data_IF_032929599899
#
_entry.id   IF_032929599899
#
_cell.length_a   1.000
_cell.length_b   1.000
_cell.length_c   1.000
_cell.angle_alpha   90.00
_cell.angle_beta   90.00
_cell.angle_gamma   90.00
#
_symmetry.space_group_name_H-M   'P 1'
#
loop_
_entity.id
_entity.type
_entity.pdbx_description
1 polymer ?
#
# COMPACT_ATOMS: atom_id res chain seq x y z
N UNK A 1 -3.92 -0.76 -15.07
CA UNK A 1 -4.26 -0.11 -13.54
C UNK A 1 -4.93 1.70 -13.67
N UNK A 2 -5.95 1.74 -14.27
CA UNK A 2 -6.38 2.89 -14.91
C UNK A 2 -5.56 4.51 -13.46
N UNK A 3 -5.03 4.16 -12.58
CA UNK A 3 -4.39 5.73 -11.80
C UNK A 3 -3.34 5.84 -12.15
N UNK A 4 -2.45 5.06 -12.96
CA UNK A 4 -0.71 5.41 -13.39
C UNK A 4 -1.13 6.33 -14.59
N UNK A 5 -0.93 7.30 -14.61
CA UNK A 5 -0.65 8.42 -15.45
C UNK A 5 0.75 8.41 -15.83
N UNK A 6 0.90 9.41 -16.91
CA UNK A 6 2.37 9.59 -18.05
C UNK A 6 2.88 10.57 -16.44
N UNK A 7 2.40 11.05 -15.88
CA UNK A 7 2.92 11.91 -14.93
C UNK A 7 3.23 11.05 -13.23
N UNK A 8 3.23 9.73 -13.43
CA UNK A 8 4.30 8.85 -12.35
C UNK A 8 5.34 8.33 -13.33
N UNK A 9 6.38 9.05 -13.56
CA UNK A 9 7.86 8.56 -14.78
C UNK A 9 8.61 7.50 -14.02
N UNK A 10 7.63 6.78 -12.38
CA UNK A 10 8.85 5.84 -12.20
C UNK A 10 8.21 4.28 -12.22
N UNK A 11 7.12 4.58 -12.42
CA UNK A 11 6.41 3.00 -12.55
C UNK A 11 6.28 2.45 -13.74
N UNK A 12 5.41 3.43 -14.69
CA UNK A 12 4.80 2.33 -15.69
C UNK A 12 6.54 2.52 -16.98
N UNK A 13 7.35 2.99 -17.52
CA UNK A 13 8.09 3.31 -18.18
C UNK A 13 8.88 1.75 -18.29
N UNK A 14 9.71 1.66 -16.94
CA UNK A 14 10.58 0.81 -17.11
C UNK A 14 9.76 -0.49 -17.27
N UNK A 15 8.87 -1.06 -16.72
CA UNK A 15 7.98 -1.83 -16.70
C UNK A 15 7.37 -2.44 -17.89
N UNK A 16 6.88 -1.34 -18.50
CA UNK A 16 6.44 -1.78 -19.41
C UNK A 16 7.65 -2.25 -21.14
N UNK A 17 8.98 -1.26 -20.73
CA UNK A 17 10.05 -1.90 -21.80
C UNK A 17 10.64 -3.11 -21.22
N UNK A 18 10.41 -3.71 -20.08
CA UNK A 18 11.04 -5.04 -19.09
C UNK A 18 9.87 -5.99 -19.46
N UNK A 19 8.80 -6.31 -19.79
CA UNK A 19 8.08 -7.28 -19.85
C UNK A 19 8.22 -7.86 -21.23
N UNK A 20 8.02 -9.46 -21.08
CA UNK A 20 8.36 -10.32 -22.11
C UNK A 20 6.71 -10.87 -22.81
N UNK A 21 5.70 -10.18 -21.63
CA UNK A 21 4.50 -10.49 -22.21
C UNK A 21 4.10 -9.82 -24.05
N UNK A 22 3.32 -11.24 -24.59
CA UNK A 22 2.93 -10.71 -25.85
C UNK A 22 1.99 -9.60 -26.25
N UNK A 23 2.40 -8.41 -27.05
CA UNK A 23 1.50 -7.62 -27.02
C UNK A 23 0.95 -7.66 -28.51
N UNK A 24 -0.13 -6.95 -29.19
CA UNK A 24 -1.00 -6.43 -30.49
C UNK A 24 0.54 -6.05 -31.09
N UNK A 25 1.20 -5.01 -30.61
CA UNK A 25 2.71 -4.34 -31.31
C UNK A 25 3.60 -5.34 -31.74
N UNK A 26 3.73 -6.44 -30.99
CA UNK A 26 5.05 -7.51 -31.45
C UNK A 26 4.14 -8.12 -32.72
N UNK A 27 3.10 -8.54 -32.63
CA UNK A 27 2.64 -9.32 -33.52
C UNK A 27 2.28 -8.40 -35.62
N UNK A 28 2.13 -7.37 -35.20
CA UNK A 28 1.72 -6.53 -36.52
C UNK A 28 1.62 -4.95 -36.27
N UNK A 29 2.29 -4.10 -37.41
CA UNK A 29 2.54 -2.30 -37.23
C UNK A 29 1.03 -2.30 -37.15
N UNK A 30 1.01 -0.92 -36.26
CA UNK A 30 0.77 -0.33 -35.76
C UNK A 30 -0.89 -0.79 -34.40
N UNK A 31 -0.33 -2.20 -34.24
CA UNK A 31 -0.79 -2.66 -33.18
C UNK A 31 -0.67 -1.88 -31.44
N UNK A 32 -1.43 -2.21 -30.84
CA UNK A 32 -1.76 -1.23 -29.46
C UNK A 32 -0.67 -1.79 -28.76
N UNK A 33 0.40 -1.35 -27.98
CA UNK A 33 1.57 -1.78 -26.77
C UNK A 33 0.58 -1.93 -25.54
N UNK A 34 -0.65 -1.34 -25.17
CA UNK A 34 -0.87 -1.76 -24.10
C UNK A 34 -2.55 -3.19 -24.38
N UNK A 35 -2.41 -3.82 -25.62
CA UNK A 35 -2.94 -4.54 -25.69
C UNK A 35 -2.11 -6.19 -25.84
N UNK A 36 -2.07 -6.95 -24.66
CA UNK A 36 -1.91 -8.50 -24.28
C UNK A 36 -2.37 -9.15 -25.00
N UNK A 37 -1.76 -10.43 -25.40
CA UNK A 37 -2.23 -11.06 -26.18
C UNK A 37 -2.56 -12.87 -25.31
N UNK A 38 -3.77 -13.45 -25.39
CA UNK A 38 -3.76 -14.44 -24.69
C UNK A 38 -4.32 -15.39 -25.52
N UNK A 39 -4.38 -16.84 -25.37
CA UNK A 39 -5.47 -17.68 -26.44
C UNK A 39 -6.51 -17.93 -25.68
N UNK A 40 -7.13 -18.01 -26.52
CA UNK A 40 -8.77 -18.23 -26.43
C UNK A 40 -9.03 -19.60 -26.62
N UNK A 41 -9.42 -20.11 -26.07
CA UNK A 41 -9.92 -22.19 -25.87
C UNK A 41 -11.24 -22.07 -26.60
N UNK A 42 -12.23 -21.20 -26.57
CA UNK A 42 -13.52 -21.83 -27.23
C UNK A 42 -13.45 -20.88 -27.92
N UNK A 43 -12.66 -20.06 -28.90
CA UNK A 43 -12.54 -19.66 -30.39
C UNK A 43 -11.51 -20.05 -31.11
N UNK A 44 -10.58 -20.72 -30.42
CA UNK A 44 -9.18 -21.57 -30.68
C UNK A 44 -8.55 -20.72 -31.25
N UNK A 45 -8.33 -19.44 -30.82
CA UNK A 45 -7.45 -18.32 -31.42
C UNK A 45 -7.02 -17.10 -30.42
N UNK A 46 -6.23 -16.36 -30.88
CA UNK A 46 -5.43 -15.56 -30.03
C UNK A 46 -6.45 -13.96 -30.66
N UNK A 47 -6.83 -13.56 -29.04
CA UNK A 47 -7.46 -12.56 -28.99
C UNK A 47 -6.72 -11.33 -27.86
N UNK A 48 -7.18 -10.43 -26.92
CA UNK A 48 -6.42 -9.44 -26.58
C UNK A 48 -7.41 -8.87 -25.05
N UNK A 49 -6.58 -8.80 -24.08
CA UNK A 49 -6.91 -7.75 -23.26
C UNK A 49 -6.13 -6.65 -23.28
N UNK A 50 -7.19 -5.14 -22.98
CA UNK A 50 -6.76 -4.12 -23.39
C UNK A 50 -6.56 -3.36 -22.09
N UNK A 51 -5.14 -3.24 -21.63
CA UNK A 51 -4.95 -2.65 -20.18
C UNK A 51 -5.50 -0.84 -19.85
N UNK A 52 -5.72 -0.49 -21.18
CA UNK A 52 -5.74 0.94 -21.28
C UNK A 52 -7.48 1.26 -20.93
N UNK A 53 -8.36 0.11 -22.03
CA UNK A 53 -9.77 -0.12 -21.62
C UNK A 53 -10.64 -0.99 -20.31
N UNK A 54 -9.78 -1.50 -19.98
CA UNK A 54 -10.00 -2.83 -19.24
C UNK A 54 -11.07 -3.88 -19.62
N UNK A 55 -10.68 -3.87 -20.89
CA UNK A 55 -12.18 -4.94 -21.49
C UNK A 55 -10.92 -6.02 -22.25
N UNK A 56 -11.81 -6.91 -22.62
CA UNK A 56 -11.53 -7.98 -23.72
C UNK A 56 -11.93 -7.43 -25.19
N UNK A 57 -11.29 -8.04 -26.12
CA UNK A 57 -11.18 -7.59 -27.41
C UNK A 57 -12.90 -7.75 -27.87
N UNK A 58 -13.41 -6.93 -28.33
CA UNK A 58 -15.11 -6.69 -28.74
C UNK A 58 -15.83 -6.17 -27.51
N UNK A 59 -15.33 -6.29 -26.00
CA UNK A 59 -16.51 -5.76 -25.25
C UNK A 59 -16.22 -4.66 -25.12
N UNK A 60 -17.41 -3.55 -24.94
CA UNK A 60 -18.00 -2.25 -24.66
C UNK A 60 -18.15 -2.54 -23.16
N UNK A 61 -17.97 -1.25 -22.62
CA UNK A 61 -18.21 -0.84 -21.26
C UNK A 61 -20.14 -0.82 -21.45
N UNK A 62 -20.17 -0.95 -20.65
CA UNK A 62 -21.99 -1.48 -20.02
C UNK A 62 -22.47 -0.95 -19.04
N UNK A 63 -23.72 0.34 -19.33
CA UNK A 63 -23.82 1.16 -18.31
C UNK A 63 -24.44 0.27 -17.40
N UNK A 64 -23.90 0.01 -15.97
CA UNK A 64 -24.84 -0.89 -15.00
C UNK A 64 -26.61 -0.34 -14.45
N UNK A 65 -26.88 -1.74 -14.53
CA UNK A 65 -28.79 -1.20 -14.51
C UNK A 65 -28.60 -0.50 -13.31
N UNK A 66 -29.97 0.40 -12.93
CA UNK A 66 -30.22 0.92 -12.43
C UNK A 66 -30.18 0.26 -10.97
N UNK A 67 -29.73 0.71 -9.49
CA UNK A 67 -29.39 0.15 -8.29
C UNK A 67 -27.82 0.00 -8.06
N UNK A 68 -26.93 -0.24 -9.30
CA UNK A 68 -25.79 -0.22 -8.95
C UNK A 68 -24.99 0.93 -9.74
N UNK A 69 -26.07 1.83 -10.02
CA UNK A 69 -25.59 3.42 -10.52
C UNK A 69 -24.63 4.44 -9.21
N UNK A 70 -25.98 4.24 -8.16
CA UNK A 70 -25.50 4.90 -6.92
C UNK A 70 -23.96 4.80 -6.10
N UNK A 71 -23.55 3.20 -6.72
CA UNK A 71 -22.78 2.67 -5.85
C UNK A 71 -21.16 3.14 -7.22
N UNK A 72 -21.32 3.50 -8.08
CA UNK A 72 -20.70 3.77 -9.25
C UNK A 72 -20.28 5.47 -9.21
N UNK A 73 -21.41 6.14 -8.70
CA UNK A 73 -21.51 7.86 -9.14
C UNK A 73 -20.66 8.24 -7.66
N UNK A 74 -19.99 7.23 -6.39
CA UNK A 74 -19.82 8.08 -5.45
C UNK A 74 -18.28 7.47 -6.04
N UNK A 75 -17.87 6.22 -6.64
CA UNK A 75 -16.42 6.21 -6.89
C UNK A 75 -15.35 7.71 -7.65
N UNK A 76 -14.17 7.70 -7.47
CA UNK A 76 -13.30 8.85 -8.21
C UNK A 76 -12.89 7.58 -9.26
N UNK A 77 -12.93 8.58 -10.49
CA UNK A 77 -12.15 7.96 -11.50
C UNK A 77 -11.47 7.42 -12.10
N UNK A 78 -11.73 5.91 -12.21
CA UNK A 78 -10.47 4.86 -12.09
C UNK A 78 -10.51 3.71 -11.18
N UNK A 79 -11.35 3.99 -10.48
CA UNK A 79 -12.12 3.18 -8.87
C UNK A 79 -12.97 2.59 -9.53
N UNK A 80 -13.53 2.12 -10.61
CA UNK A 80 -14.86 2.31 -10.77
C UNK A 80 -14.99 0.64 -10.96
N UNK A 81 -14.29 -0.60 -10.70
CA UNK A 81 -14.05 -1.95 -11.04
C UNK A 81 -13.93 -2.52 -9.23
N UNK A 82 -13.94 -1.84 -8.56
CA UNK A 82 -14.38 -2.55 -6.76
C UNK A 82 -15.40 -3.07 -6.39
N UNK A 83 -16.86 -2.85 -6.48
CA UNK A 83 -17.72 -2.73 -6.18
C UNK A 83 -19.34 -3.23 -6.99
N UNK A 84 -18.70 -4.19 -8.16
CA UNK A 84 -19.55 -5.61 -8.94
C UNK A 84 -19.94 -6.66 -7.75
N UNK A 85 -21.14 -6.31 -7.25
CA UNK A 85 -21.72 -7.20 -6.41
C UNK A 85 -22.11 -8.63 -7.22
N UNK A 86 -21.75 -8.27 -8.39
CA UNK A 86 -22.49 -9.61 -9.27
C UNK A 86 -21.03 -10.47 -9.51
N UNK A 87 -21.55 -11.35 -8.94
CA UNK A 87 -20.36 -12.76 -8.98
C UNK A 87 -19.71 -12.84 -10.10
N UNK A 88 -20.79 -12.25 -11.25
CA UNK A 88 -20.43 -13.09 -12.58
C UNK A 88 -19.04 -13.06 -12.79
N UNK A 89 -18.93 -13.93 -12.91
CA UNK A 89 -17.22 -14.17 -13.26
C UNK A 89 -16.95 -14.29 -14.86
N UNK A 90 -16.02 -13.91 -15.59
CA UNK A 90 -15.22 -13.56 -16.24
C UNK A 90 -16.58 -14.14 -17.33
N UNK A 91 -16.26 -13.63 -18.15
CA UNK A 91 -17.39 -13.00 -19.66
C UNK A 91 -17.68 -14.51 -20.22
N UNK A 92 -18.39 -15.22 -20.37
CA UNK A 92 -18.56 -16.56 -20.90
C UNK A 92 -18.22 -16.77 -22.58
N UNK A 93 -17.73 -15.96 -23.04
CA UNK A 93 -17.40 -16.26 -24.24
C UNK A 93 -16.25 -16.04 -24.71
N UNK A 94 -15.07 -15.58 -23.09
CA UNK A 94 -13.86 -15.65 -23.58
C UNK A 94 -13.06 -17.21 -22.45
N UNK A 95 -12.23 -18.31 -23.05
CA UNK A 95 -11.69 -19.05 -21.94
C UNK A 95 -10.31 -19.02 -22.25
N UNK A 96 -9.79 -18.47 -21.23
CA UNK A 96 -8.17 -17.83 -21.35
C UNK A 96 -7.58 -18.96 -21.03
N UNK A 97 -6.24 -19.27 -21.99
CA UNK A 97 -5.39 -20.51 -22.07
C UNK A 97 -4.77 -20.57 -20.43
N UNK A 98 -4.73 -21.42 -19.91
CA UNK A 98 -4.42 -21.05 -18.58
C UNK A 98 -2.37 -22.37 -18.94
N UNK A 99 -2.83 -23.63 -19.51
CA UNK A 99 -1.71 -24.06 -20.24
C UNK A 99 -1.69 -24.16 -21.31
N UNK A 100 -0.56 -24.64 -22.05
CA UNK A 100 -0.66 -24.77 -23.30
C UNK A 100 1.03 -24.36 -24.22
N UNK A 101 1.20 -24.48 -25.38
CA UNK A 101 2.19 -24.23 -26.17
C UNK A 101 1.72 -23.33 -27.62
N UNK A 102 1.88 -22.45 -28.22
CA UNK A 102 0.98 -21.30 -28.90
C UNK A 102 2.16 -20.92 -30.29
N UNK A 103 2.19 -21.60 -31.31
CA UNK A 103 2.57 -20.88 -32.33
C UNK A 103 2.45 -19.37 -32.91
N UNK A 104 3.66 -18.65 -32.72
CA UNK A 104 2.78 -17.28 -33.04
C UNK A 104 3.84 -16.86 -34.31
N UNK A 105 3.39 -15.78 -34.89
CA UNK A 105 4.34 -14.90 -36.27
C UNK A 105 4.67 -13.96 -35.51
N UNK A 106 5.51 -12.83 -35.35
CA UNK A 106 5.69 -11.79 -34.98
C UNK A 106 5.79 -10.92 -36.54
N UNK A 107 5.58 -9.67 -36.19
CA UNK A 107 5.27 -8.72 -37.30
C UNK A 107 6.95 -8.74 -37.89
N UNK A 108 8.26 -9.01 -37.77
CA UNK A 108 9.29 -9.19 -38.50
C UNK A 108 9.23 -10.46 -39.59
N UNK A 109 8.43 -11.53 -38.91
CA UNK A 109 8.04 -12.56 -39.89
C UNK A 109 8.72 -14.16 -38.90
N UNK A 110 9.24 -13.80 -37.88
CA UNK A 110 9.84 -14.67 -37.05
C UNK A 110 8.47 -15.18 -36.04
N UNK A 111 9.08 -16.83 -36.22
CA UNK A 111 8.22 -17.60 -35.91
C UNK A 111 8.64 -17.90 -34.41
N UNK A 112 7.71 -17.94 -33.18
CA UNK A 112 8.11 -17.86 -32.15
C UNK A 112 6.89 -18.99 -31.01
N UNK A 113 7.50 -19.59 -30.25
CA UNK A 113 6.35 -20.69 -29.30
C UNK A 113 6.05 -19.69 -27.92
N UNK A 114 4.66 -19.51 -27.55
CA UNK A 114 4.23 -19.03 -26.69
C UNK A 114 3.98 -19.75 -25.68
N UNK A 115 3.87 -19.08 -24.11
CA UNK A 115 3.27 -20.20 -23.25
C UNK A 115 2.23 -19.01 -22.55
N UNK A 116 1.04 -19.73 -21.94
CA UNK A 116 0.63 -18.64 -20.64
C UNK A 116 1.40 -18.65 -19.62
N UNK A 117 1.46 -17.14 -19.01
CA UNK A 117 1.94 -16.75 -17.81
C UNK A 117 1.59 -18.34 -17.05
N UNK A 118 0.35 -17.94 -16.27
CA UNK A 118 0.02 -19.24 -15.53
C UNK A 118 0.73 -20.37 -15.50
N UNK A 119 0.91 -21.35 -16.73
CA UNK A 119 1.96 -21.95 -16.77
C UNK A 119 3.69 -21.49 -16.23
N UNK A 120 4.00 -20.77 -16.59
CA UNK A 120 5.49 -20.57 -16.57
C UNK A 120 5.52 -20.57 -14.70
N UNK A 121 4.32 -19.74 -14.14
CA UNK A 121 4.28 -19.60 -12.68
C UNK A 121 3.82 -20.93 -11.60
N UNK A 122 2.96 -21.64 -12.50
CA UNK A 122 2.79 -22.74 -11.89
C UNK A 122 3.42 -23.44 -11.89
N UNK A 123 4.89 -23.66 -12.99
CA UNK A 123 5.79 -24.42 -13.06
C UNK A 123 7.12 -24.06 -12.29
N UNK A 124 7.16 -22.89 -11.84
CA UNK A 124 7.73 -21.92 -10.77
C UNK A 124 7.83 -22.30 -9.22
N UNK A 125 6.28 -22.22 -9.32
CA UNK A 125 5.74 -22.94 -7.61
C UNK A 125 5.86 -23.99 -7.45
N UNK A 126 6.07 -24.79 -8.32
CA UNK A 126 5.98 -26.76 -8.01
C UNK A 126 7.51 -26.89 -7.21
N UNK A 127 8.59 -25.89 -7.62
CA UNK A 127 9.68 -26.01 -7.30
C UNK A 127 10.15 -26.24 -5.78
N UNK A 128 8.76 -25.54 -5.21
CA UNK A 128 8.43 -25.09 -3.81
C UNK A 128 7.05 -26.09 -3.36
N UNK A 129 7.14 -27.30 -3.02
CA UNK A 129 6.06 -28.23 -2.48
C UNK A 129 6.58 -28.39 -1.24
N UNK A 130 5.13 -28.60 -0.76
CA UNK A 130 5.03 -28.57 0.64
C UNK A 130 6.20 -29.19 1.87
N UNK A 131 6.72 -29.74 1.32
CA UNK A 131 7.58 -30.80 2.21
C UNK A 131 9.48 -30.12 1.78
N UNK A 132 9.39 -29.59 0.64
CA UNK A 132 10.86 -28.59 0.58
C UNK A 132 10.22 -27.06 1.22
N UNK A 133 9.36 -26.64 0.96
CA UNK A 133 8.69 -25.36 2.25
C UNK A 133 9.15 -26.16 4.01
N UNK A 134 8.47 -26.97 4.14
CA UNK A 134 8.38 -27.24 5.93
C UNK A 134 10.38 -27.34 6.29
N UNK A 135 11.19 -27.90 4.50
CA UNK A 135 12.77 -27.97 5.17
C UNK A 135 13.06 -26.06 5.75
N UNK A 136 12.22 -25.50 4.53
CA UNK A 136 12.93 -24.11 4.25
C UNK A 136 12.35 -23.80 5.54
N UNK A 137 10.72 -23.73 5.82
CA UNK A 137 10.42 -22.60 6.78
C UNK A 137 10.42 -22.95 8.51
N UNK A 138 10.75 -24.34 8.36
CA UNK A 138 10.52 -25.12 9.91
C UNK A 138 9.11 -25.66 9.91
N UNK A 139 7.80 -25.09 9.19
CA UNK A 139 6.19 -24.97 9.12
C UNK A 139 6.22 -27.10 8.66
N UNK A 140 5.32 -27.84 9.40
CA UNK A 140 5.76 -29.02 8.68
C UNK A 140 4.47 -28.79 7.44
N UNK A 141 5.19 -29.62 6.82
CA UNK A 141 4.43 -29.87 5.49
C UNK A 141 2.64 -30.16 5.89
N UNK A 142 2.14 -30.51 6.26
CA UNK A 142 0.87 -30.90 6.74
C UNK A 142 0.08 -29.90 7.06
N UNK A 143 0.65 -28.74 7.84
CA UNK A 143 -0.06 -27.32 8.12
C UNK A 143 0.05 -26.32 7.27
N UNK A 144 1.08 -27.01 6.07
CA UNK A 144 0.86 -25.99 5.30
C UNK A 144 -0.11 -26.06 3.98
N UNK A 145 -0.29 -27.85 3.68
CA UNK A 145 -1.47 -28.14 2.91
C UNK A 145 -2.76 -27.71 3.82
N UNK A 146 -2.92 -28.17 5.31
CA UNK A 146 -4.10 -27.78 5.57
C UNK A 146 -4.58 -26.05 5.21
N UNK A 147 -3.41 -25.35 5.84
CA UNK A 147 -3.93 -23.99 5.31
C UNK A 147 -3.94 -23.33 3.78
N UNK A 148 -3.50 -24.32 2.80
CA UNK A 148 -3.72 -24.22 1.69
C UNK A 148 -4.87 -24.63 1.34
N UNK A 149 -5.51 -25.44 1.59
CA UNK A 149 -7.09 -26.15 1.55
C UNK A 149 -7.87 -25.20 2.04
N UNK A 150 -7.90 -25.11 3.24
CA UNK A 150 -8.73 -24.24 4.43
C UNK A 150 -9.00 -22.60 3.28
N UNK A 151 -8.26 -22.30 2.78
CA UNK A 151 -7.89 -21.01 2.15
C UNK A 151 -8.75 -21.19 0.73
N UNK A 152 -8.25 -21.96 -0.12
CA UNK A 152 -8.36 -22.63 -1.23
C UNK A 152 -9.92 -22.64 -1.54
N UNK A 153 -10.62 -23.52 -0.55
CA UNK A 153 -12.20 -24.48 -0.37
C UNK A 153 -12.94 -23.59 -0.26
N UNK A 154 -13.64 -23.25 -0.93
CA UNK A 154 -14.94 -22.01 -0.76
C UNK A 154 -16.33 -23.11 -0.17
N UNK A 155 -16.51 -22.21 1.02
CA UNK A 155 -17.59 -22.49 1.77
C UNK A 155 -18.85 -22.31 1.33
N UNK A 156 -18.67 -20.98 0.16
CA UNK A 156 -20.42 -20.97 0.00
C UNK A 156 -20.23 -20.33 -1.79
N UNK A 157 -19.66 -21.59 -2.54
CA UNK A 157 -19.77 -21.42 -3.83
C UNK A 157 -20.99 -20.92 -4.70
N UNK A 158 -22.11 -20.91 -3.70
CA UNK A 158 -23.35 -20.75 -4.50
C UNK A 158 -23.54 -19.05 -4.37
N UNK A 159 -22.98 -18.57 -3.36
CA UNK A 159 -22.96 -17.06 -3.43
C UNK A 159 -22.17 -16.06 -3.92
N UNK A 160 -21.19 -16.82 -4.11
CA UNK A 160 -19.82 -15.79 -5.12
C UNK A 160 -19.05 -15.38 -4.48
N UNK A 161 -18.99 -15.49 -2.49
CA UNK A 161 -18.17 -15.22 -2.10
C UNK A 161 -17.00 -15.59 -1.52
N UNK A 162 -16.19 -14.74 -1.23
CA UNK A 162 -14.92 -15.36 -0.71
C UNK A 162 -14.65 -15.98 0.07
N UNK A 163 -13.93 -16.49 0.64
CA UNK A 163 -13.66 -17.11 1.80
C UNK A 163 -13.07 -16.56 2.71
N UNK A 164 -12.29 -15.64 2.29
CA UNK A 164 -11.18 -14.30 3.19
C UNK A 164 -10.39 -13.75 3.00
N UNK A 165 -10.11 -12.79 3.73
CA UNK A 165 -8.99 -12.26 3.23
C UNK A 165 -7.32 -12.52 3.60
N UNK A 166 -6.44 -12.00 2.69
CA UNK A 166 -5.06 -11.87 3.27
C UNK A 166 -5.05 -10.57 4.14
N UNK A 167 -4.98 -10.44 5.76
CA UNK A 167 -4.36 -9.45 5.96
C UNK A 167 -2.31 -9.47 6.07
N UNK A 168 -1.83 -8.70 5.69
CA UNK A 168 -0.36 -8.42 6.00
C UNK A 168 -0.30 -7.22 6.74
N UNK A 169 1.14 -6.84 6.88
CA UNK A 169 1.55 -5.93 7.67
C UNK A 169 2.90 -5.76 8.02
N UNK A 170 3.62 -5.20 7.83
CA UNK A 170 5.23 -4.85 8.22
C UNK A 170 6.13 -5.94 7.55
N UNK A 171 5.85 -7.09 8.22
CA UNK A 171 6.39 -8.43 8.23
C UNK A 171 6.51 -9.13 6.63
N UNK A 172 6.11 -8.72 6.12
CA UNK A 172 6.23 -9.18 4.87
C UNK A 172 6.89 -8.26 3.86
N UNK A 173 6.54 -7.12 4.33
CA UNK A 173 7.07 -5.78 3.57
C UNK A 173 8.81 -5.65 4.23
N UNK A 174 9.13 -5.44 4.98
CA UNK A 174 10.70 -5.47 6.31
C UNK A 174 11.52 -6.63 5.50
N UNK A 175 11.55 -7.29 4.38
CA UNK A 175 12.03 -7.79 3.62
C UNK A 175 12.47 -7.80 2.49
N UNK A 176 14.15 -8.11 2.20
CA UNK A 176 14.48 -8.24 1.13
C UNK A 176 13.49 -8.18 -0.40
N UNK A 177 12.58 -9.53 -0.22
CA UNK A 177 12.00 -9.89 -1.00
C UNK A 177 10.40 -9.50 -0.96
N UNK A 178 10.26 -8.22 -0.75
CA UNK A 178 8.85 -7.40 0.00
C UNK A 178 8.47 -7.56 -1.03
N UNK A 179 8.54 -6.92 -2.04
CA UNK A 179 7.55 -6.97 -3.63
C UNK A 179 7.19 -8.86 -3.81
N UNK A 180 7.78 -9.38 -4.16
CA UNK A 180 7.78 -10.92 -4.15
C UNK A 180 6.63 -11.33 -3.13
N UNK A 181 6.85 -11.21 -1.87
CA UNK A 181 6.24 -11.74 -0.88
C UNK A 181 4.56 -11.23 -1.33
N UNK A 182 4.47 -9.71 -1.43
CA UNK A 182 3.18 -9.07 -1.45
C UNK A 182 2.43 -9.50 -2.70
N UNK A 183 3.28 -9.96 -3.99
CA UNK A 183 2.64 -10.39 -5.33
C UNK A 183 2.50 -11.67 -5.27
N UNK A 184 3.19 -12.56 -4.03
CA UNK A 184 2.34 -13.94 -3.79
C UNK A 184 1.57 -14.21 -3.39
N UNK A 185 1.07 -13.59 -2.45
CA UNK A 185 -0.20 -13.42 -1.71
C UNK A 185 -0.96 -12.76 -2.88
N UNK A 186 -0.71 -11.87 -3.49
CA UNK A 186 -2.06 -11.44 -4.22
C UNK A 186 -1.98 -12.45 -5.57
N UNK A 187 -0.99 -13.11 -6.34
CA UNK A 187 -1.45 -14.20 -6.31
C UNK A 187 -2.20 -15.27 -6.06
N UNK A 188 -1.84 -15.58 -4.62
CA UNK A 188 -2.53 -16.29 -3.95
C UNK A 188 -4.37 -16.41 -3.85
N UNK A 189 -4.28 -14.87 -3.44
CA UNK A 189 -5.96 -14.36 -3.26
C UNK A 189 -6.57 -14.49 -5.20
N UNK A 190 -6.17 -14.11 -5.95
CA UNK A 190 -6.09 -13.99 -7.39
C UNK A 190 -6.54 -15.48 -7.72
N UNK A 191 -5.70 -16.93 -7.50
CA UNK A 191 -6.34 -17.90 -7.85
C UNK A 191 -7.74 -18.79 -7.33
N UNK A 192 -7.19 -18.21 -6.16
CA UNK A 192 -8.66 -18.76 -5.35
C UNK A 192 -9.73 -18.29 -5.77
N UNK A 193 -9.92 -17.02 -6.38
CA UNK A 193 -11.04 -16.45 -6.61
C UNK A 193 -11.29 -15.49 -5.51
N UNK A 194 -10.68 -15.14 -4.24
CA UNK A 194 -10.85 -14.21 -3.33
C UNK A 194 -10.56 -12.75 -3.47
N UNK A 195 -9.70 -12.30 -4.41
CA UNK A 195 -9.76 -11.56 -5.07
C UNK A 195 -10.96 -10.48 -5.16
N UNK A 196 -11.53 -8.69 -4.78
CA UNK A 196 -12.25 -7.99 -5.07
C UNK A 196 -14.36 -8.47 -4.97
N UNK A 197 -14.29 -9.88 -4.16
CA UNK A 197 -15.25 -10.22 -3.58
C UNK A 197 -15.72 -9.97 -2.12
N UNK A 198 -17.33 -10.14 -1.89
CA UNK A 198 -18.10 -10.03 -0.44
C UNK A 198 -16.97 -10.79 0.19
N UNK A 199 -16.98 -10.79 1.54
CA UNK A 199 -15.62 -11.59 2.38
C UNK A 199 -13.86 -11.79 1.91
N UNK A 200 -13.88 -11.67 0.78
CA UNK A 200 -12.40 -11.41 0.15
C UNK A 200 -11.52 -10.80 0.38
N UNK A 201 -10.51 -10.64 0.03
CA UNK A 201 -9.51 -9.90 -0.04
C UNK A 201 -9.87 -8.46 -1.31
N UNK A 202 -9.56 -7.15 -0.56
CA UNK A 202 -10.10 -6.44 -1.20
C UNK A 202 -9.10 -5.53 -1.64
N UNK A 203 -8.68 -4.53 -2.69
CA UNK A 203 -7.78 -3.44 -2.96
C UNK A 203 -8.15 -2.38 -1.95
N UNK A 204 -6.99 -1.81 -1.09
CA UNK A 204 -6.85 -0.44 -0.33
C UNK A 204 -7.98 0.34 -1.25
N UNK A 205 -9.28 0.45 -0.55
CA UNK A 205 -9.88 1.48 -0.80
C UNK A 205 -9.59 2.88 -0.28
N UNK A 206 -9.51 4.11 -0.81
CA UNK A 206 -9.41 5.46 0.56
C UNK A 206 -10.53 5.58 1.06
N UNK A 207 -10.11 5.98 2.15
CA UNK A 207 -11.40 6.54 2.63
C UNK A 207 -11.76 7.85 1.84
N UNK A 208 -13.13 7.91 1.71
CA UNK A 208 -13.76 8.74 1.55
C UNK A 208 -13.62 10.23 1.77
N UNK A 209 -12.87 10.47 3.08
CA UNK A 209 -11.67 11.68 3.09
C UNK A 209 -10.91 12.40 1.99
N UNK A 210 -11.39 13.42 1.15
CA UNK A 210 -10.71 13.93 0.05
C UNK A 210 -10.12 15.12 0.46
N UNK A 211 -8.91 15.06 -0.16
CA UNK A 211 -8.33 17.01 -0.17
C UNK A 211 -8.45 17.33 1.11
N UNK A 212 -9.09 17.55 2.19
CA UNK A 212 -9.28 18.29 3.17
C UNK A 212 -7.95 17.25 4.76
N UNK A 213 -7.78 15.95 4.17
CA UNK A 213 -7.33 15.74 4.76
C UNK A 213 -5.86 15.14 5.35
N UNK A 214 -6.03 16.23 6.36
CA UNK A 214 -4.48 16.70 6.88
C UNK A 214 -3.38 16.02 6.27
N UNK A 215 -2.95 16.32 5.12
CA UNK A 215 -1.98 15.87 4.58
C UNK A 215 -1.90 14.59 3.71
N UNK A 216 -3.36 13.73 3.77
CA UNK A 216 -3.20 12.47 3.47
C UNK A 216 -3.16 12.24 2.10
N UNK A 217 -3.69 13.65 1.16
CA UNK A 217 -3.89 13.56 -0.21
C UNK A 217 -3.22 13.00 -1.14
N UNK A 218 -1.10 13.01 -0.74
CA UNK A 218 -0.82 12.10 -1.58
C UNK A 218 -0.26 10.80 -1.54
N UNK A 219 -0.41 10.31 -0.01
CA UNK A 219 0.21 8.99 0.06
C UNK A 219 -0.14 8.57 1.17
N UNK A 220 -1.23 8.75 2.11
CA UNK A 220 -2.12 8.04 2.88
C UNK A 220 -1.23 8.94 4.32
N UNK A 221 -0.36 9.18 4.48
CA UNK A 221 0.80 9.72 6.15
C UNK A 221 0.65 11.15 6.52
N UNK A 222 -0.58 11.78 5.94
CA UNK A 222 -0.92 13.39 6.31
C UNK A 222 0.48 14.02 6.26
N UNK A 223 1.74 13.76 5.81
CA UNK A 223 2.71 14.84 5.12
C UNK A 223 2.30 15.10 4.13
N UNK A 224 2.42 16.31 3.44
CA UNK A 224 3.21 16.92 1.68
C UNK A 224 4.12 15.94 1.56
N UNK A 225 3.76 15.61 0.45
CA UNK A 225 5.50 15.49 -0.62
C UNK A 225 6.40 16.49 -0.27
N UNK A 226 7.46 16.43 -0.14
CA UNK A 226 8.75 16.89 -0.12
C UNK A 226 8.89 17.52 -1.54
N UNK A 227 9.13 19.13 -1.56
CA UNK A 227 9.64 19.39 -2.82
C UNK A 227 10.56 18.97 -3.08
N UNK A 228 11.30 18.47 -4.83
CA UNK A 228 12.42 18.08 -5.07
C UNK A 228 14.04 19.02 -4.20
N UNK A 229 14.18 19.89 -4.41
CA UNK A 229 14.99 20.40 -3.48
C UNK A 229 15.13 19.72 -1.84
N UNK A 230 13.99 19.06 -1.35
CA UNK A 230 13.48 18.73 0.00
C UNK A 230 13.87 16.84 -0.10
N UNK A 231 13.71 16.58 -0.77
CA UNK A 231 13.90 14.88 -1.22
C UNK A 231 15.26 15.18 -1.32
N UNK A 232 16.42 16.10 -2.02
CA UNK A 232 17.39 15.63 -2.43
C UNK A 232 18.70 15.35 -0.78
N UNK A 233 17.68 16.91 0.41
CA UNK A 233 18.46 16.39 1.47
C UNK A 233 17.84 15.84 2.58
N UNK A 234 17.26 14.49 2.01
CA UNK A 234 16.55 13.94 3.32
C UNK A 234 17.68 12.61 3.83
N UNK A 235 17.87 12.05 4.74
CA UNK A 235 19.30 11.44 5.19
C UNK A 235 18.97 10.27 4.19
N UNK A 236 19.73 9.90 3.86
CA UNK A 236 20.09 8.60 3.58
C UNK A 236 19.71 8.58 1.69
N UNK A 237 18.69 9.75 1.13
CA UNK A 237 18.45 9.46 -0.48
C UNK A 237 19.37 9.60 -1.64
N UNK A 238 20.75 9.50 -0.97
CA UNK A 238 22.00 8.92 -1.87
C UNK A 238 21.94 8.01 -2.20
N UNK A 239 22.19 7.59 -0.83
CA UNK A 239 22.21 5.78 -1.05
C UNK A 239 20.95 5.04 -1.31
N UNK A 240 19.84 5.06 -1.08
CA UNK A 240 18.89 5.13 -1.04
C UNK A 240 17.60 5.53 -1.81
N UNK A 241 17.25 4.84 -3.22
CA UNK A 241 17.11 5.81 -4.33
C UNK A 241 15.65 5.80 -4.23
N UNK A 242 14.88 4.37 -3.42
CA UNK A 242 13.52 4.33 -3.41
C UNK A 242 13.04 5.62 -2.05
N UNK A 243 13.93 6.10 -1.07
CA UNK A 243 13.57 7.07 -0.22
C UNK A 243 13.16 8.83 -0.73
N UNK A 244 13.56 9.13 -2.28
CA UNK A 244 13.94 10.15 -3.08
C UNK A 244 12.21 9.62 -3.51
N UNK A 245 11.64 8.53 -4.45
CA UNK A 245 10.53 8.43 -4.76
C UNK A 245 9.54 8.29 -3.63
N UNK A 246 9.72 7.81 -2.62
CA UNK A 246 8.91 7.89 -1.21
C UNK A 246 8.73 9.17 -0.87
N UNK A 247 9.77 10.01 -0.65
CA UNK A 247 10.09 11.09 -0.40
C UNK A 247 9.29 11.69 0.72
N UNK A 248 8.96 10.37 1.74
CA UNK A 248 8.34 11.17 3.47
C UNK A 248 9.83 11.21 4.55
N UNK A 249 10.10 9.75 4.41
CA UNK A 249 10.72 9.67 5.63
C UNK A 249 12.69 9.13 5.08
N UNK A 250 12.65 9.97 6.56
CA UNK A 250 14.62 9.68 6.25
C UNK A 250 15.24 8.17 6.68
N UNK A 251 16.28 7.44 5.93
CA UNK A 251 16.62 6.50 6.54
C UNK A 251 17.00 6.89 7.93
N UNK A 252 17.11 5.76 8.59
CA UNK A 252 17.18 5.77 10.18
C UNK A 252 18.62 5.14 10.56
N UNK A 253 19.36 4.43 10.11
CA UNK A 253 21.02 4.79 10.05
C UNK A 253 21.89 6.10 9.61
N UNK A 254 21.14 6.63 8.70
CA UNK A 254 21.35 7.83 7.98
C UNK A 254 21.65 8.92 9.24
N UNK A 255 20.41 9.00 9.42
CA UNK A 255 20.02 9.56 10.68
C UNK A 255 20.83 9.43 11.72
N UNK A 256 21.11 8.42 12.58
CA UNK A 256 21.94 8.46 13.49
C UNK A 256 23.37 8.28 13.10
N UNK A 257 23.73 8.64 12.28
CA UNK A 257 25.20 8.92 11.08
C UNK A 257 24.91 10.23 10.81
N UNK A 258 24.21 11.28 10.76
CA UNK A 258 23.82 12.75 10.76
C UNK A 258 24.17 13.00 12.07
N UNK A 259 23.53 12.54 13.30
CA UNK A 259 23.73 12.77 14.65
C UNK A 259 25.17 12.52 15.46
N UNK A 260 25.98 11.27 14.82
CA UNK A 260 27.64 11.21 15.22
C UNK A 260 28.32 11.76 14.48
N UNK A 261 27.81 11.99 13.59
CA UNK A 261 29.27 12.96 12.51
C UNK A 261 29.02 14.39 12.16
N UNK A 262 28.00 14.92 12.34
CA UNK A 262 27.32 16.20 11.25
C UNK A 262 27.35 16.39 10.03
N UNK A 263 27.15 14.64 8.72
CA UNK A 263 27.40 14.70 7.81
C UNK A 263 26.34 14.24 7.32
N UNK A 264 25.00 14.28 6.46
CA UNK A 264 25.63 15.75 5.56
C UNK A 264 25.50 17.24 5.99
N UNK A 265 24.77 16.84 7.11
CA UNK A 265 24.14 18.30 8.12
C UNK A 265 23.97 17.51 9.68
N UNK A 266 24.33 18.39 10.56
CA UNK A 266 23.67 18.11 11.72
C UNK A 266 22.74 18.25 12.56
N UNK A 267 22.46 16.90 13.15
CA UNK A 267 21.00 16.93 13.66
C UNK A 267 21.01 16.99 15.32
N UNK A 268 20.38 17.92 15.86
CA UNK A 268 21.06 18.21 16.85
C UNK A 268 20.03 18.47 18.17
N UNK A 269 18.65 17.36 18.16
CA UNK A 269 17.79 17.78 18.49
C UNK A 269 16.74 16.66 17.93
N UNK A 270 15.31 16.01 18.49
CA UNK A 270 14.66 15.16 18.33
C UNK A 270 13.60 15.16 19.59
N UNK A 271 12.20 14.80 18.83
CA UNK A 271 11.22 14.72 19.36
C UNK A 271 10.57 13.84 18.61
N UNK A 272 10.14 12.78 19.71
CA UNK A 272 9.87 11.56 19.20
C UNK A 272 8.47 11.18 20.07
N UNK A 273 7.36 11.03 19.50
CA UNK A 273 5.68 10.47 19.72
C UNK A 273 5.63 9.21 19.04
N UNK A 274 5.13 8.62 20.51
CA UNK A 274 4.78 7.26 20.33
C UNK A 274 5.36 6.01 19.66
N UNK A 275 6.88 6.35 19.17
CA UNK A 275 8.12 5.38 18.78
C UNK A 275 8.79 4.93 20.11
N UNK A 276 9.75 4.09 19.59
CA UNK A 276 11.12 3.70 20.30
C UNK A 276 12.36 3.26 19.85
N UNK A 277 13.31 4.41 19.72
CA UNK A 277 14.33 4.67 18.50
C UNK A 277 14.85 3.42 18.54
N UNK A 278 14.97 2.60 19.65
CA UNK A 278 15.56 1.74 20.47
C UNK A 278 15.25 0.51 19.93
N UNK A 279 13.91 0.34 19.21
CA UNK A 279 13.59 -1.21 18.11
C UNK A 279 13.78 -1.18 17.02
N UNK A 280 14.57 -0.07 16.23
CA UNK A 280 15.03 0.63 14.91
C UNK A 280 16.07 -0.34 14.85
N UNK A 281 16.63 -0.30 13.74
CA UNK A 281 18.25 -1.34 13.16
C UNK A 281 19.12 -0.65 14.06
N UNK A 282 20.25 -1.31 13.95
CA UNK A 282 21.43 -0.76 14.52
C UNK A 282 21.24 -0.24 15.82
N UNK A 283 21.23 -0.56 17.06
CA UNK A 283 20.13 -0.62 17.92
C UNK A 283 21.44 0.29 18.77
N UNK A 284 22.87 -0.11 18.84
CA UNK A 284 23.76 0.22 19.07
C UNK A 284 24.46 1.62 18.78
N UNK A 285 24.29 1.88 17.52
CA UNK A 285 24.53 2.74 16.64
C UNK A 285 23.43 4.41 17.24
N UNK A 286 22.27 3.58 17.43
CA UNK A 286 20.86 4.51 17.69
C UNK A 286 21.07 5.07 19.13
N UNK A 287 21.55 3.84 20.20
CA UNK A 287 22.09 4.28 21.36
C UNK A 287 23.20 5.42 21.80
N UNK A 288 24.13 5.41 20.75
CA UNK A 288 25.14 6.43 20.76
C UNK A 288 25.11 7.22 20.46
N UNK A 289 23.67 7.68 19.35
CA UNK A 289 23.14 9.00 18.48
C UNK A 289 22.16 9.48 19.50
N UNK A 290 21.13 8.74 20.33
CA UNK A 290 20.15 9.30 20.91
C UNK A 290 21.21 10.15 22.33
N UNK A 291 22.33 9.86 22.95
CA UNK A 291 23.10 10.14 24.10
C UNK A 291 23.63 11.55 23.12
N UNK A 292 23.84 11.52 21.95
CA UNK A 292 24.66 12.94 21.94
C UNK A 292 24.18 13.55 21.44
N UNK A 293 22.56 13.94 21.02
CA UNK A 293 21.64 14.92 20.77
C UNK A 293 21.96 15.76 21.43
N UNK A 294 21.69 17.10 21.65
CA UNK A 294 21.84 18.54 22.51
C UNK A 294 20.25 18.17 23.19
N UNK A 295 19.30 17.69 22.75
CA UNK A 295 18.18 17.90 23.15
C UNK A 295 17.22 17.11 22.51
N UNK A 296 16.36 15.80 23.56
CA UNK A 296 15.57 14.76 23.50
C UNK A 296 14.42 14.93 23.81
N UNK A 297 13.16 15.12 23.40
CA UNK A 297 12.05 14.72 24.29
C UNK A 297 11.39 13.24 23.79
N UNK A 298 10.76 12.92 24.39
CA UNK A 298 9.73 11.48 24.15
C UNK A 298 8.08 11.80 24.29
N UNK A 299 7.33 11.64 23.62
CA UNK A 299 5.96 11.53 24.41
C UNK A 299 5.59 10.18 24.16
N UNK A 300 4.87 8.92 25.08
CA UNK A 300 5.06 8.22 24.86
C UNK A 300 3.63 7.62 26.19
N UNK A 301 3.56 6.26 25.89
CA UNK A 301 2.22 5.67 27.18
C UNK A 301 3.21 4.82 27.81
N UNK A 302 4.81 4.77 27.84
CA UNK A 302 5.28 3.95 28.39
C UNK A 302 6.91 4.04 28.56
N UNK A 303 7.69 4.03 29.73
CA UNK A 303 9.08 4.12 29.58
C UNK A 303 10.01 3.14 29.23
N UNK A 304 10.15 3.74 27.66
CA UNK A 304 10.99 3.17 26.56
C UNK A 304 12.44 3.40 26.87
N UNK A 305 13.08 2.31 26.33
CA UNK A 305 14.43 1.95 26.09
C UNK A 305 15.20 3.36 25.80
N UNK A 306 14.75 4.06 24.99
CA UNK A 306 14.86 5.16 23.72
C UNK A 306 14.60 6.37 24.92
N UNK A 307 13.57 6.32 25.83
CA UNK A 307 13.27 7.34 27.08
C UNK A 307 14.16 7.63 27.88
N UNK A 308 14.98 6.53 28.41
CA UNK A 308 15.82 6.28 29.45
C UNK A 308 17.12 6.84 28.86
N UNK A 309 16.93 7.88 27.34
CA UNK A 309 18.19 8.49 26.91
C UNK A 309 17.85 10.23 26.61
N UNK A 310 15.98 10.12 26.96
CA UNK A 310 15.74 11.52 26.47
C UNK A 310 16.15 12.79 27.82
N UNK A 311 16.00 13.53 27.42
CA UNK A 311 16.05 14.89 28.53
C UNK A 311 14.40 15.15 29.09
N UNK A 312 13.51 14.93 28.32
CA UNK A 312 12.37 15.22 28.90
C UNK A 312 11.38 14.08 28.52
N UNK A 313 10.30 13.63 29.29
CA UNK A 313 9.26 12.29 28.66
C UNK A 313 8.07 13.32 29.25
N UNK A 314 7.21 13.27 28.41
CA UNK A 314 5.50 13.31 28.08
C UNK A 314 5.02 12.40 28.52
N UNK A 315 3.69 12.15 29.19
CA UNK A 315 3.11 11.14 29.26
C UNK A 315 1.96 11.47 28.06
N UNK A 316 2.01 10.59 27.20
CA UNK A 316 0.85 10.52 26.13
C UNK A 316 -0.47 9.74 26.56
N UNK A 317 -1.42 10.16 26.40
CA UNK A 317 -3.32 9.48 26.41
C UNK A 317 -2.85 8.25 25.49
N UNK A 318 -3.60 7.32 25.87
CA UNK A 318 -4.07 6.18 25.16
C UNK A 318 -5.29 6.11 24.78
N UNK A 319 -5.60 5.76 23.75
CA UNK A 319 -6.38 5.48 22.78
C UNK A 319 -7.58 5.57 23.19
N UNK A 320 -7.86 4.83 24.59
CA UNK A 320 -9.63 5.12 25.00
C UNK A 320 -9.62 6.41 26.38
N UNK A 321 -8.76 6.67 25.89
CA UNK A 321 -8.71 8.47 26.87
C UNK A 321 -8.71 10.11 25.95
N UNK A 322 -8.96 9.33 24.97
CA UNK A 322 -9.29 10.57 23.65
C UNK A 322 -10.28 10.30 22.80
N UNK A 323 -10.75 10.94 22.14
CA UNK A 323 -11.50 11.06 20.81
C UNK A 323 -10.95 11.20 19.53
N UNK A 324 -11.08 10.78 19.00
CA UNK A 324 -10.23 11.07 17.42
C UNK A 324 -11.24 10.03 16.22
N UNK A 325 -11.04 10.89 14.86
CA UNK A 325 -11.85 10.09 13.76
C UNK A 325 -10.67 9.12 13.27
N UNK A 326 -11.00 7.63 12.69
CA UNK A 326 -10.25 7.05 12.48
C UNK A 326 -10.56 6.37 11.20
N UNK A 327 -9.29 6.53 10.47
CA UNK A 327 -9.36 6.10 9.34
C UNK A 327 -8.59 4.74 9.21
N UNK A 328 -9.00 3.64 8.44
CA UNK A 328 -8.53 2.20 8.70
C UNK A 328 -7.69 2.77 7.11
N UNK A 329 -6.37 2.15 7.80
CA UNK A 329 -5.78 1.96 6.53
C UNK A 329 -5.88 0.68 5.72
N UNK A 330 -5.87 0.74 4.46
CA UNK A 330 -6.61 -0.44 3.42
C UNK A 330 -7.94 -1.10 3.79
N UNK A 331 -8.93 -0.56 4.60
CA UNK A 331 -10.43 -0.41 4.86
C UNK A 331 -11.16 0.39 3.66
N UNK A 332 -12.25 -0.41 3.77
CA UNK A 332 -13.29 -0.10 2.31
C UNK A 332 -13.62 1.23 2.65
N UNK A 333 -12.80 2.20 2.55
CA UNK A 333 -13.91 3.27 2.84
C UNK A 333 -14.58 3.62 3.80
N UNK A 334 -14.23 2.89 4.55
CA UNK A 334 -15.21 2.97 6.51
C UNK A 334 -14.45 3.95 6.84
N UNK A 335 -14.87 4.73 7.62
CA UNK A 335 -14.87 5.48 8.69
C UNK A 335 -14.96 4.92 9.88
N UNK A 336 -14.41 5.14 10.99
CA UNK A 336 -14.51 4.79 12.36
C UNK A 336 -14.43 5.81 12.92
N UNK A 337 -14.68 5.94 14.46
CA UNK A 337 -14.30 6.92 15.59
C UNK A 337 -13.64 6.10 17.03
N UNK A 338 -12.61 6.50 17.54
CA UNK A 338 -12.19 6.04 18.96
C UNK A 338 -13.11 7.07 19.70
N UNK A 339 -13.87 6.61 20.51
CA UNK A 339 -14.69 7.25 21.47
C UNK A 339 -13.73 7.28 23.01
N UNK A 340 -13.47 8.65 23.61
CA UNK A 340 -13.15 8.60 24.97
C UNK A 340 -13.91 7.55 26.26
N UNK A 341 -13.23 6.76 27.03
CA UNK A 341 -14.13 5.71 27.76
C UNK A 341 -13.87 6.02 29.17
N UNK A 342 -12.78 7.19 29.56
CA UNK A 342 -11.82 7.11 30.41
C UNK A 342 -11.09 8.50 30.31
N UNK A 343 -10.79 9.16 31.88
CA UNK A 343 -10.09 10.25 31.87
C UNK A 343 -8.17 9.71 31.55
N UNK A 344 -7.56 10.23 30.40
CA UNK A 344 -6.37 10.27 30.98
C UNK A 344 -5.87 10.67 32.08
N UNK A 345 -5.26 9.77 33.24
CA UNK A 345 -4.37 9.68 34.22
C UNK A 345 -3.31 10.67 34.57
N UNK A 346 -3.39 11.44 35.23
CA UNK A 346 -2.42 12.63 36.05
C UNK A 346 -2.46 13.76 34.64
N UNK A 347 -0.72 14.00 34.55
CA UNK A 347 -0.89 15.23 33.00
C UNK A 347 -0.80 14.54 31.76
N UNK A 348 -1.17 13.03 31.65
CA UNK A 348 -1.11 12.17 30.33
C UNK A 348 -2.08 13.44 29.66
N UNK A 349 -1.28 13.61 28.28
CA UNK A 349 -2.18 14.09 27.14
C UNK A 349 -2.19 13.59 25.88
N UNK A 350 -3.43 13.93 24.95
CA UNK A 350 -3.20 13.64 23.32
C UNK A 350 -2.47 14.16 22.71
N UNK A 351 -1.71 13.52 22.31
CA UNK A 351 -0.20 13.78 21.13
C UNK A 351 -0.31 15.14 20.09
N UNK A 352 -2.29 15.54 19.88
CA UNK A 352 -2.00 16.73 19.03
C UNK A 352 -1.86 17.56 19.86
N UNK A 353 -2.51 17.23 21.31
CA UNK A 353 -2.58 18.73 22.11
C UNK A 353 -1.19 18.98 22.94
N UNK A 354 -0.84 17.90 22.67
CA UNK A 354 0.36 18.31 23.37
C UNK A 354 1.45 19.28 22.14
N UNK A 355 1.22 18.83 20.58
CA UNK A 355 2.03 19.66 19.53
C UNK A 355 0.95 20.96 19.90
N UNK A 356 -0.01 20.77 20.03
CA UNK A 356 -1.03 22.50 20.21
C UNK A 356 -0.60 23.37 20.96
N UNK A 357 0.18 22.59 22.36
CA UNK A 357 0.46 23.52 23.50
C UNK A 357 1.94 24.19 23.14
N UNK A 358 2.51 23.23 22.38
CA UNK A 358 3.94 23.81 21.88
C UNK A 358 3.83 24.53 20.81
N UNK A 359 3.14 25.30 20.07
CA UNK A 359 3.14 25.48 18.92
C UNK A 359 2.77 26.85 18.92
N UNK A 360 1.53 26.74 20.02
CA UNK A 360 0.93 28.20 20.54
C UNK A 360 1.77 28.56 22.05
N UNK A 361 2.68 27.71 22.06
CA UNK A 361 3.00 28.91 23.64
C UNK A 361 4.50 29.46 23.25
N UNK A 362 5.04 28.80 21.86
CA UNK A 362 5.95 29.12 21.06
C UNK A 362 6.18 30.54 19.98
N UNK A 363 4.14 30.75 19.67
CA UNK A 363 4.03 31.98 18.82
C UNK A 363 4.51 31.03 17.26
N UNK A 364 4.58 29.88 16.88
CA UNK A 364 5.10 29.07 15.51
C UNK A 364 3.80 28.82 14.83
N UNK A 365 3.13 29.76 13.90
CA UNK A 365 2.07 29.13 13.32
C UNK A 365 2.13 27.86 12.56
N UNK A 366 0.97 26.81 12.54
CA UNK A 366 0.97 26.01 11.83
C UNK A 366 0.09 26.06 10.55
N UNK A 367 1.49 26.07 9.74
CA UNK A 367 1.13 26.70 8.39
C UNK A 367 1.70 25.46 7.05
N UNK A 368 1.59 24.33 7.94
CA UNK A 368 2.13 23.07 6.66
C UNK A 368 1.17 22.85 6.11
N UNK A 369 -0.42 23.35 6.23
CA UNK A 369 -1.09 23.41 4.83
C UNK A 369 -2.35 24.25 4.65
N UNK A 370 -2.02 24.32 3.70
CA UNK A 370 -2.72 25.36 2.51
C UNK A 370 -4.17 25.64 3.36
N UNK A 371 -5.07 26.92 3.65
CA UNK A 371 -6.52 27.04 4.40
C UNK A 371 -6.32 26.33 5.88
N UNK A 372 -6.06 25.96 6.64
CA UNK A 372 -5.69 26.10 8.22
C UNK A 372 -5.53 27.30 8.78
N UNK A 373 -6.18 27.00 10.20
CA UNK A 373 -6.29 28.34 10.85
C UNK A 373 -4.55 28.70 11.43
N UNK A 374 -3.97 29.65 11.23
CA UNK A 374 -2.65 30.05 11.87
C UNK A 374 -2.05 29.06 13.23
N UNK A 375 -3.00 28.60 14.32
CA UNK A 375 -3.03 28.35 15.51
C UNK A 375 -3.78 26.93 15.57
N UNK A 376 -4.77 26.17 14.76
CA UNK A 376 -5.64 25.56 14.68
C UNK A 376 -5.56 24.78 16.15
N UNK A 377 -6.36 24.32 16.91
CA UNK A 377 -7.02 23.66 18.23
C UNK A 377 -6.78 22.40 17.52
N UNK A 378 -6.71 21.08 18.43
CA UNK A 378 -7.32 19.67 17.74
C UNK A 378 -8.76 19.85 17.28
N UNK A 379 -9.51 19.99 17.89
CA UNK A 379 -10.70 20.12 17.29
C UNK A 379 -11.05 20.85 15.72
N UNK A 380 -10.55 22.03 15.56
CA UNK A 380 -10.35 22.29 14.23
C UNK A 380 -9.77 21.38 13.38
N UNK A 381 -8.47 20.79 13.90
CA UNK A 381 -7.86 19.84 13.04
C UNK A 381 -8.71 18.69 12.70
N UNK A 382 -9.46 17.99 13.76
CA UNK A 382 -10.42 16.97 13.63
C UNK A 382 -11.36 17.44 13.06
N UNK A 383 -12.13 18.27 13.12
CA UNK A 383 -13.66 18.90 12.11
C UNK A 383 -13.20 18.98 10.98
N UNK A 384 -12.02 19.75 10.62
CA UNK A 384 -11.86 19.76 8.99
C UNK A 384 -11.06 18.72 8.21
N UNK A 385 -10.52 17.49 9.07
CA UNK A 385 -10.12 16.16 8.36
C UNK A 385 -11.73 15.49 8.01
N UNK A 386 -12.80 15.93 8.60
CA UNK A 386 -13.71 15.17 8.58
C UNK A 386 -15.62 15.71 7.68
N UNK A 387 -14.56 17.26 7.50
CA UNK A 387 -15.68 18.15 6.82
C UNK A 387 -16.13 17.82 5.58
N UNK A 388 -15.73 17.15 4.87
CA UNK A 388 -15.47 15.94 3.57
C UNK A 388 -17.02 15.05 3.48
N UNK A 389 -17.62 15.06 4.80
CA UNK A 389 -18.65 13.37 5.32
C UNK A 389 -19.84 14.45 5.33
N UNK A 390 -20.10 15.72 5.09
CA UNK A 390 -21.21 16.32 5.25
C UNK A 390 -21.84 16.09 3.94
#
# INVERSE_FOLDING_TARGET
PSGWTEASPIVMTPFELRTRLLKESDLMEGGSPKRFMVWDNLADKLTYFDAETGFWEGEEWVKPTAGKEAQQENLAPGLHQGFVIDPTPFDPEIDPALFGEFEVTLKDGTAHVVRPVFQLYAERAAEYDPDTVAEITGVPADQIREAALAYGTRLHPEKGYGNGGIQYMLATEHANTAIQNVRALDYLTAITGNYDTPAGQRASTRAPIEGGQMGFANNGSGVPMLSPGQMEKLLGSDDIPLLQWWGMWADATATWNAVLTGDPYPVVGAFNSSGNFMNQCNTGMAWEALKKLDFYVEANLWHTPGGGTCDIVLPAAHFLELSSPRSSQGASGAMGATVKCIEPPAEAKFDGEIIEMLYKEKGVPYNIVPGFPEYPSVEEMLDMAVAGFE
#
